data_IF_076973508743
#
_entry.id   IF_076973508743
#
_cell.length_a   1.000
_cell.length_b   1.000
_cell.length_c   1.000
_cell.angle_alpha   90.00
_cell.angle_beta   90.00
_cell.angle_gamma   90.00
#
_symmetry.space_group_name_H-M   'P 1'
#
loop_
_entity.id
_entity.type
_entity.pdbx_description
1 polymer ?
#
# COMPACT_ATOMS: atom_id res chain seq x y z
N UNK A 1 -22.53 6.58 -16.09
CA UNK A 1 -20.62 6.00 -16.23
C UNK A 1 -19.79 6.25 -15.25
N UNK A 2 -18.89 6.00 -15.23
CA UNK A 2 -18.09 6.38 -13.79
C UNK A 2 -17.12 6.89 -14.63
N UNK A 3 -16.89 8.55 -14.08
CA UNK A 3 -15.83 9.15 -15.09
C UNK A 3 -15.07 9.76 -14.50
N UNK A 4 -14.17 10.75 -15.50
CA UNK A 4 -13.41 11.80 -14.29
C UNK A 4 -12.98 11.96 -13.10
N UNK A 5 -14.70 12.35 -12.74
CA UNK A 5 -15.74 13.25 -11.88
C UNK A 5 -15.04 12.72 -10.65
N UNK A 6 -15.17 11.55 -10.54
CA UNK A 6 -15.13 10.26 -9.73
C UNK A 6 -13.79 10.23 -9.07
N UNK A 7 -12.44 10.28 -10.03
CA UNK A 7 -10.87 10.02 -9.86
C UNK A 7 -10.47 11.46 -8.62
N UNK A 8 -10.92 12.43 -8.78
CA UNK A 8 -11.21 13.40 -7.73
C UNK A 8 -11.12 13.14 -6.11
N UNK A 9 -11.77 12.09 -6.05
CA UNK A 9 -12.28 11.28 -4.41
C UNK A 9 -11.13 10.48 -4.58
N UNK A 10 -10.44 9.85 -5.00
CA UNK A 10 -8.95 9.36 -4.22
C UNK A 10 -8.01 9.30 -3.87
N UNK A 11 -7.57 10.79 -4.24
CA UNK A 11 -6.59 11.34 -3.51
C UNK A 11 -6.61 12.01 -1.89
N UNK A 12 -7.82 11.43 -1.55
CA UNK A 12 -7.86 12.10 -0.33
C UNK A 12 -7.19 11.12 0.57
N UNK A 13 -6.60 10.21 0.70
CA UNK A 13 -5.77 9.31 1.52
C UNK A 13 -5.11 8.17 1.36
N UNK A 14 -3.91 8.53 1.66
CA UNK A 14 -2.33 7.91 1.41
C UNK A 14 -3.05 6.10 1.75
N UNK A 15 -3.33 5.05 0.72
CA UNK A 15 -3.64 3.59 1.22
C UNK A 15 -2.18 2.86 1.22
N UNK A 16 -1.44 3.54 0.26
CA UNK A 16 0.15 2.82 0.67
C UNK A 16 1.31 3.60 0.91
N UNK A 17 2.39 3.29 1.78
CA UNK A 17 3.59 4.20 2.15
C UNK A 17 4.65 3.07 1.96
N UNK A 18 6.03 3.88 2.21
CA UNK A 18 7.05 3.34 2.16
C UNK A 18 7.20 2.25 3.38
N UNK A 19 7.65 0.64 3.11
CA UNK A 19 7.89 -0.26 3.45
C UNK A 19 9.38 -0.33 4.39
N UNK A 20 9.18 0.14 5.67
CA UNK A 20 10.27 0.08 6.92
C UNK A 20 11.49 -1.32 6.67
N UNK A 21 10.76 -2.75 5.72
CA UNK A 21 11.80 -3.26 5.53
C UNK A 21 11.86 -3.24 4.43
N UNK A 22 11.64 -3.16 2.91
CA UNK A 22 12.44 -3.26 2.08
C UNK A 22 12.54 -2.17 1.09
N UNK A 23 11.73 -0.72 1.87
CA UNK A 23 11.79 0.95 0.99
C UNK A 23 10.83 0.44 0.01
N UNK A 24 10.21 -0.50 -0.77
CA UNK A 24 9.15 -0.10 -1.53
C UNK A 24 8.01 0.66 -0.74
N UNK A 25 7.43 1.53 -1.94
CA UNK A 25 6.42 2.22 -1.95
C UNK A 25 4.64 1.17 -1.65
N UNK A 26 5.03 0.40 -0.91
CA UNK A 26 3.92 -1.18 -1.13
C UNK A 26 3.05 -1.15 0.37
N UNK A 27 3.64 -0.73 1.52
CA UNK A 27 3.32 -0.69 2.92
C UNK A 27 1.63 -0.54 2.88
N UNK A 28 0.76 -1.23 3.06
CA UNK A 28 -0.52 -0.97 3.63
C UNK A 28 -0.53 -0.62 4.48
N UNK A 29 -1.31 0.98 4.88
CA UNK A 29 -1.32 1.74 5.97
C UNK A 29 -2.55 1.08 7.00
N UNK A 30 -3.83 0.61 5.94
CA UNK A 30 -4.91 0.09 6.79
C UNK A 30 -4.94 -0.96 6.81
N UNK A 31 -4.19 -2.03 6.18
CA UNK A 31 -3.96 -3.14 6.34
C UNK A 31 -3.23 -3.71 7.26
N UNK A 32 -2.12 -2.49 7.48
CA UNK A 32 -0.74 -2.96 8.37
C UNK A 32 0.18 -3.94 7.58
N UNK A 33 0.28 -4.45 6.49
CA UNK A 33 1.11 -5.38 5.97
C UNK A 33 1.91 -4.46 4.36
N UNK A 34 3.06 -5.14 3.92
CA UNK A 34 3.99 -5.00 2.60
C UNK A 34 3.33 -5.55 1.74
N UNK A 35 2.86 -5.55 0.72
CA UNK A 35 2.57 -5.97 -0.54
C UNK A 35 3.31 -6.57 -1.17
N UNK A 36 4.74 -5.93 -1.59
CA UNK A 36 5.83 -6.59 -1.90
C UNK A 36 6.65 -7.65 -1.34
N UNK A 37 7.09 -7.19 0.19
CA UNK A 37 8.05 -8.31 0.46
C UNK A 37 7.29 -9.18 2.23
N UNK A 38 6.18 -8.46 1.97
CA UNK A 38 5.32 -9.65 3.13
C UNK A 38 5.43 -9.11 4.12
N UNK A 39 6.48 -7.86 4.99
CA UNK A 39 6.46 -7.28 6.22
C UNK A 39 4.88 -7.06 6.40
N UNK A 40 4.59 -7.62 7.81
CA UNK A 40 3.61 -7.40 9.23
C UNK A 40 2.63 -8.62 8.55
N UNK A 41 2.97 -8.99 7.63
CA UNK A 41 2.13 -10.86 7.47
C UNK A 41 2.66 -11.72 7.49
N UNK A 42 4.20 -11.98 7.24
CA UNK A 42 5.34 -12.86 7.37
C UNK A 42 6.33 -12.90 7.94
N UNK A 43 7.02 -13.44 8.73
CA UNK A 43 8.20 -13.09 9.44
C UNK A 43 9.44 -13.05 8.02
N UNK A 44 9.19 -14.17 7.14
CA UNK A 44 9.99 -14.37 6.06
C UNK A 44 9.62 -13.60 4.72
N UNK A 45 10.74 -13.03 4.43
CA UNK A 45 10.30 -12.26 3.39
C UNK A 45 10.04 -12.65 1.67
N UNK A 46 9.73 -12.22 0.88
CA UNK A 46 8.71 -12.59 -0.41
C UNK A 46 9.55 -12.09 -1.73
N UNK A 47 11.00 -11.46 -1.59
CA UNK A 47 11.82 -11.61 -2.18
C UNK A 47 12.25 -12.27 -3.52
#
# INVERSE_FOLDING_TARGET
>A
MKGTTSMGRMGRGKTHITCRRCGNHSYNIRKKFCAACGYGKTPRRRD
#
